data_IF_550998376270
#
_entry.id   IF_550998376270
#
_cell.length_a   1.000
_cell.length_b   1.000
_cell.length_c   1.000
_cell.angle_alpha   90.00
_cell.angle_beta   90.00
_cell.angle_gamma   90.00
#
_symmetry.space_group_name_H-M   'P 1'
#
loop_
_entity.id
_entity.type
_entity.pdbx_description
1 polymer ?
#
# COMPACT_ATOMS: atom_id res chain seq x y z
N UNK A 1 -4.97 -6.07 8.94
CA UNK A 1 -4.17 -5.46 7.82
C UNK A 1 -4.70 -5.34 6.36
N UNK A 2 -3.65 -4.36 5.71
CA UNK A 2 -4.00 -3.82 4.59
C UNK A 2 -3.17 -3.42 3.22
N UNK A 3 -3.04 -4.05 2.03
CA UNK A 3 -2.19 -4.01 1.64
C UNK A 3 -2.18 -3.09 0.71
N UNK A 4 -1.04 -2.23 0.25
CA UNK A 4 -0.96 -1.18 -1.07
C UNK A 4 -0.48 -1.02 -1.77
N UNK A 5 0.06 0.26 -2.33
CA UNK A 5 1.01 0.40 -3.54
C UNK A 5 1.14 -0.84 -4.88
N UNK A 6 2.32 -1.19 -5.67
CA UNK A 6 1.90 -1.97 -6.52
C UNK A 6 1.28 -3.34 -6.43
N UNK A 7 1.70 -3.80 -4.95
CA UNK A 7 0.73 -5.37 -4.82
C UNK A 7 -0.73 -5.21 -4.91
N UNK A 8 -1.09 -4.15 -4.60
CA UNK A 8 -2.65 -3.91 -4.67
C UNK A 8 -3.18 -3.98 -6.32
N UNK A 9 -2.81 -3.96 -7.03
CA UNK A 9 -2.78 -3.85 -8.69
C UNK A 9 -2.25 -4.72 -9.29
N UNK A 10 -2.78 -6.36 -9.21
CA UNK A 10 -1.74 -7.00 -9.85
C UNK A 10 -2.10 -7.47 -11.29
N UNK A 11 -3.35 -6.54 -11.70
CA UNK A 11 -3.55 -7.07 -13.14
C UNK A 11 -3.02 -5.52 -14.15
N UNK A 12 -2.64 -4.33 -13.31
CA UNK A 12 -1.75 -3.27 -14.02
C UNK A 12 -0.58 -3.33 -13.97
N UNK A 13 -0.07 -3.88 -12.47
CA UNK A 13 1.67 -4.03 -12.41
C UNK A 13 2.05 -5.85 -12.17
N UNK A 14 2.69 -6.18 -12.94
CA UNK A 14 3.23 -7.46 -12.99
C UNK A 14 4.72 -7.14 -12.34
N UNK A 15 5.16 -8.31 -11.88
CA UNK A 15 6.32 -8.68 -10.80
C UNK A 15 6.75 -7.37 -9.75
N UNK A 16 6.03 -7.36 -8.89
CA UNK A 16 6.25 -6.21 -7.86
C UNK A 16 7.48 -7.06 -7.24
N UNK A 17 7.82 -5.62 -6.86
CA UNK A 17 9.28 -5.64 -6.37
C UNK A 17 9.82 -5.12 -4.40
N UNK A 18 8.34 -4.29 -4.45
CA UNK A 18 7.74 -4.29 -3.15
C UNK A 18 6.87 -4.43 -2.69
N UNK A 19 6.89 -3.94 -1.24
CA UNK A 19 5.53 -4.36 -0.66
C UNK A 19 4.96 -3.51 0.09
N UNK A 20 3.92 -2.67 0.28
CA UNK A 20 3.36 -1.54 1.42
C UNK A 20 2.11 -2.27 2.29
N UNK A 21 2.44 -2.20 3.41
CA UNK A 21 1.66 -2.93 4.45
C UNK A 21 0.59 -1.80 5.66
N UNK A 22 -0.04 -1.75 5.74
CA UNK A 22 -0.92 -0.88 7.01
C UNK A 22 -1.62 -1.79 8.08
N UNK A 23 -0.75 -1.72 8.50
CA UNK A 23 -1.20 -3.28 9.94
C UNK A 23 -1.46 -2.22 11.42
N UNK A 24 -3.01 -2.59 11.65
CA UNK A 24 -3.25 -2.46 12.57
C UNK A 24 -2.65 -3.27 13.81
N UNK A 25 -2.36 -2.18 14.86
CA UNK A 25 -1.58 -2.68 16.10
C UNK A 25 -2.07 -2.53 17.08
N UNK A 26 -2.53 -3.22 18.14
CA UNK A 26 -2.87 -2.52 19.48
C UNK A 26 -1.94 -1.97 20.46
N UNK A 27 -0.55 -2.38 20.25
CA UNK A 27 0.78 -1.33 20.85
C UNK A 27 1.09 -0.53 19.85
N UNK A 28 2.25 0.16 20.29
CA UNK A 28 2.95 0.88 19.47
C UNK A 28 4.29 0.09 19.00
N UNK A 29 4.50 0.33 18.06
CA UNK A 29 4.89 -0.40 17.32
C UNK A 29 4.98 -1.61 16.25
N UNK A 30 5.61 -2.51 15.64
CA UNK A 30 5.78 -3.53 14.78
C UNK A 30 5.37 -4.31 14.98
N UNK A 31 4.19 -5.47 14.49
CA UNK A 31 3.77 -6.60 14.21
C UNK A 31 4.56 -7.70 15.20
N UNK A 32 5.14 -8.06 15.74
CA UNK A 32 6.28 -8.65 16.39
C UNK A 32 6.18 -10.40 15.70
N UNK A 33 4.74 -10.88 15.72
CA UNK A 33 4.67 -12.12 15.04
C UNK A 33 4.84 -12.26 13.31
N UNK A 34 4.56 -11.28 12.88
CA UNK A 34 4.59 -10.86 11.33
C UNK A 34 6.04 -10.75 10.83
N UNK A 35 7.05 -10.12 11.89
CA UNK A 35 7.69 -9.92 11.41
C UNK A 35 8.98 -11.05 11.92
N UNK A 36 8.52 -11.71 12.80
CA UNK A 36 9.60 -12.79 13.50
C UNK A 36 8.87 -14.00 12.11
N UNK A 37 7.79 -14.24 11.46
CA UNK A 37 7.05 -15.35 10.94
C UNK A 37 8.14 -15.54 9.61
N UNK A 38 8.14 -13.90 8.81
CA UNK A 38 8.81 -13.39 7.73
C UNK A 38 10.20 -13.28 8.02
N UNK A 39 10.49 -13.95 8.95
CA UNK A 39 12.24 -13.74 9.15
C UNK A 39 12.80 -12.03 8.69
N UNK A 40 11.71 -10.99 8.65
CA UNK A 40 11.89 -9.92 8.65
C UNK A 40 12.79 -8.62 9.59
N UNK A 41 13.82 -8.27 8.90
CA UNK A 41 14.48 -6.96 9.35
C UNK A 41 14.56 -5.83 8.87
N UNK A 42 14.64 -4.85 9.94
CA UNK A 42 15.01 -3.52 9.69
C UNK A 42 16.36 -3.50 8.50
N UNK A 43 15.88 -2.64 7.18
CA UNK A 43 17.25 -2.30 6.47
C UNK A 43 16.68 -0.81 6.08
N UNK A 44 17.41 0.13 5.78
CA UNK A 44 17.37 0.94 5.38
C UNK A 44 16.85 1.81 3.57
N UNK A 45 17.04 0.45 3.12
CA UNK A 45 17.36 -0.21 1.42
C UNK A 45 16.45 -1.29 1.12
N UNK A 46 15.11 -1.41 2.65
CA UNK A 46 14.43 -2.60 2.15
C UNK A 46 13.22 -2.11 1.53
N UNK A 47 12.48 -3.14 0.57
CA UNK A 47 11.64 -3.08 -0.33
C UNK A 47 10.04 -3.04 0.43
N UNK A 48 10.27 -3.54 1.55
CA UNK A 48 8.77 -3.83 2.12
C UNK A 48 9.01 -2.71 3.25
N UNK A 49 7.68 -1.49 3.29
CA UNK A 49 7.06 -0.60 4.58
C UNK A 49 5.94 -1.08 5.19
N UNK A 50 5.74 -0.81 6.47
CA UNK A 50 4.49 -1.04 6.88
C UNK A 50 4.73 -0.18 7.69
N UNK A 51 3.32 0.02 7.52
CA UNK A 51 2.90 1.60 8.03
C UNK A 51 1.81 1.14 9.40
N UNK A 52 1.04 1.81 10.47
CA UNK A 52 0.07 1.79 11.07
C UNK A 52 -1.54 2.03 10.15
N UNK A 53 -2.15 1.18 10.05
CA UNK A 53 -3.58 1.49 9.53
C UNK A 53 -3.73 2.61 10.37
N UNK A 54 -4.44 3.35 9.67
CA UNK A 54 -4.99 4.71 10.35
C UNK A 54 -6.54 5.46 10.09
N UNK A 55 -6.96 4.81 9.31
CA UNK A 55 -8.67 4.43 8.58
C UNK A 55 -9.66 3.67 9.09
N UNK A 56 -10.81 3.74 9.25
CA UNK A 56 -11.67 2.65 9.84
C UNK A 56 -13.34 3.20 9.04
N UNK A 57 -14.02 2.05 8.46
CA UNK A 57 -15.02 1.80 8.31
C UNK A 57 -15.41 3.61 7.33
N UNK A 58 -14.63 2.79 6.00
CA UNK A 58 -14.56 3.69 4.73
C UNK A 58 -15.64 3.03 4.03
N UNK A 59 -16.73 3.98 2.77
CA UNK A 59 -17.22 3.40 2.40
C UNK A 59 -17.07 2.75 1.05
N UNK A 60 -15.92 2.71 0.56
CA UNK A 60 -15.42 1.86 -0.65
C UNK A 60 -13.79 0.87 0.17
N UNK A 61 -14.50 0.27 1.45
CA UNK A 61 -12.76 -0.29 2.30
C UNK A 61 -13.57 -1.58 1.80
N UNK A 62 -12.19 -2.50 0.90
CA UNK A 62 -12.31 -3.81 0.63
C UNK A 62 -11.23 -4.27 1.94
N UNK A 63 -11.42 -5.71 1.95
CA UNK A 63 -11.05 -6.24 3.21
C UNK A 63 -9.60 -6.87 2.67
N UNK A 64 -8.41 -6.17 3.62
CA UNK A 64 -6.93 -6.87 2.79
C UNK A 64 -6.49 -5.39 1.78
N UNK A 65 -7.37 -4.97 1.24
CA UNK A 65 -6.60 -4.01 0.43
C UNK A 65 -6.99 -2.45 1.05
N UNK A 66 -5.95 -1.73 1.08
CA UNK A 66 -6.35 0.05 1.26
C UNK A 66 -6.89 0.66 0.20
N UNK A 67 -7.49 1.55 0.64
CA UNK A 67 -8.77 2.17 0.09
C UNK A 67 -7.70 3.07 -1.46
N UNK A 68 -9.12 3.05 -1.90
CA UNK A 68 -7.75 3.54 -3.94
C UNK A 68 -7.39 4.53 -3.48
N UNK A 69 -7.44 5.57 -2.61
CA UNK A 69 -6.89 6.93 -2.31
C UNK A 69 -5.20 6.88 -1.78
N UNK A 70 -5.21 5.92 -1.33
CA UNK A 70 -3.84 5.46 -0.30
C UNK A 70 -3.43 4.84 -1.60
N UNK A 71 -3.89 3.49 -2.43
CA UNK A 71 -3.06 2.83 -2.70
C UNK A 71 -2.53 3.71 -3.83
N UNK A 72 -2.91 4.64 -4.77
CA UNK A 72 -3.00 6.00 -5.45
C UNK A 72 -1.52 7.16 -4.71
N UNK A 73 -1.86 7.05 -3.55
CA UNK A 73 -1.17 8.22 -3.22
C UNK A 73 0.61 7.21 -3.15
N UNK A 74 0.59 6.30 -2.04
CA UNK A 74 1.68 5.38 -2.61
C UNK A 74 1.98 5.20 -3.58
N UNK A 75 1.67 4.58 -4.46
CA UNK A 75 1.86 4.16 -6.00
C UNK A 75 2.87 5.72 -6.53
N UNK A 76 2.27 6.70 -6.51
CA UNK A 76 2.89 8.27 -6.68
C UNK A 76 4.10 8.46 -5.43
N UNK A 77 4.11 8.19 -4.33
CA UNK A 77 5.75 8.32 -3.64
C UNK A 77 6.27 7.52 -3.69
N UNK A 78 6.40 6.20 -4.58
CA UNK A 78 7.04 5.54 -4.80
C UNK A 78 8.39 6.04 -5.49
N UNK A 79 8.02 7.32 -6.23
CA UNK A 79 8.93 7.96 -7.78
C UNK A 79 9.41 6.65 -8.65
N UNK A 80 9.14 5.32 -8.53
CA UNK A 80 9.50 4.24 -9.82
C UNK A 80 8.38 4.60 -10.98
N UNK A 81 8.88 5.02 -11.94
CA UNK A 81 7.90 5.53 -12.86
C UNK A 81 6.99 4.34 -13.82
N UNK A 82 7.32 3.09 -13.57
CA UNK A 82 5.95 2.09 -13.59
C UNK A 82 4.78 2.37 -12.55
N UNK A 83 5.41 2.61 -11.43
CA UNK A 83 4.19 3.00 -10.77
C UNK A 83 3.31 4.30 -10.91
N UNK A 84 4.41 5.10 -10.81
CA UNK A 84 3.67 6.37 -11.23
C UNK A 84 2.77 6.31 -12.52
N UNK A 85 3.37 5.87 -13.30
CA UNK A 85 2.01 5.50 -14.71
C UNK A 85 1.33 5.30 -14.43
N UNK A 86 0.55 3.87 -13.57
CA UNK A 86 -0.37 3.29 -13.14
C UNK A 86 -1.46 4.33 -12.42
N UNK A 87 -0.74 5.13 -11.43
CA UNK A 87 -1.02 6.11 -10.48
C UNK A 87 -1.80 7.16 -11.34
N UNK A 88 -1.19 7.57 -12.80
CA UNK A 88 -2.11 8.34 -13.57
C UNK A 88 -3.04 7.96 -13.90
N UNK A 89 -2.66 6.63 -14.42
CA UNK A 89 -4.22 5.68 -14.92
C UNK A 89 -5.19 5.72 -13.67
N UNK A 90 -5.19 5.13 -12.99
CA UNK A 90 -6.00 5.03 -11.87
C UNK A 90 -7.05 6.49 -11.38
N UNK A 91 -5.77 7.87 -11.61
CA UNK A 91 -7.01 9.79 -11.64
C UNK A 91 -7.45 9.56 -12.83
N UNK A 92 -7.35 8.20 -13.87
CA UNK A 92 -8.17 9.17 -14.86
C UNK A 92 -9.54 8.28 -15.13
N UNK A 93 -9.32 7.02 -14.06
CA UNK A 93 -10.64 6.09 -14.60
C UNK A 93 -11.08 5.87 -13.46
N UNK A 94 -10.94 7.08 -12.21
CA UNK A 94 -11.54 7.27 -11.06
C UNK A 94 -12.10 8.50 -10.90
N UNK A 95 -13.33 8.87 -11.08
CA UNK A 95 -13.80 10.41 -10.95
C UNK A 95 -13.35 11.24 -9.47
N UNK A 96 -13.64 9.98 -8.41
CA UNK A 96 -12.92 10.38 -6.97
C UNK A 96 -11.60 10.81 -6.77
N UNK A 97 -10.91 10.35 -7.48
CA UNK A 97 -9.21 11.05 -7.70
C UNK A 97 -9.09 11.95 -8.24
N UNK A 98 -9.68 11.61 -9.52
CA UNK A 98 -9.51 13.05 -10.12
C UNK A 98 -10.21 14.50 -9.69
N UNK A 99 -10.87 14.70 -8.28
CA UNK A 99 -11.03 15.60 -7.74
C UNK A 99 -10.02 15.93 -6.71
N UNK A 100 -8.77 15.63 -6.59
CA UNK A 100 -7.88 14.91 -5.73
C UNK A 100 -7.09 16.57 -5.88
#
# INVERSE_FOLDING_TARGET
>A
MAVSGEQALPDEIRNPESLMLYVDTPAPGLPADLLIHNRWHRDPHGSIVIRKLFWRNLPDEQPGLAPTALIYADLLASREPRQVEVAHLMRRQDERLARL
#
